data_IF_416294460083
#
_entry.id   IF_416294460083
#
_cell.length_a   1.000
_cell.length_b   1.000
_cell.length_c   1.000
_cell.angle_alpha   90.00
_cell.angle_beta   90.00
_cell.angle_gamma   90.00
#
_symmetry.space_group_name_H-M   'P 1'
#
loop_
_entity.id
_entity.type
_entity.pdbx_description
1 polymer ?
#
# COMPACT_ATOMS: atom_id res chain seq x y z
N UNK A 1 2.97 7.22 15.27
CA UNK A 1 2.77 5.23 15.28
C UNK A 1 3.54 4.91 14.68
N UNK A 2 4.05 3.88 15.50
CA UNK A 2 5.22 3.42 14.89
C UNK A 2 4.84 2.06 14.26
N UNK A 3 5.56 1.85 13.18
CA UNK A 3 5.66 0.44 12.30
C UNK A 3 6.07 -0.81 13.03
N UNK A 4 4.70 -1.95 12.74
CA UNK A 4 4.90 -2.86 13.88
C UNK A 4 5.99 -4.01 13.05
N UNK A 5 6.15 -3.80 11.57
CA UNK A 5 6.90 -4.56 10.87
C UNK A 5 8.44 -3.98 10.78
N UNK A 6 9.00 -2.52 10.39
CA UNK A 6 10.02 -2.51 10.25
C UNK A 6 10.85 -0.99 11.84
N UNK A 7 9.77 -0.89 12.37
CA UNK A 7 9.92 -0.12 13.68
C UNK A 7 10.71 1.34 13.93
N UNK A 8 10.08 1.71 12.14
CA UNK A 8 10.21 3.36 11.71
C UNK A 8 8.71 3.89 12.30
N UNK A 9 8.83 5.50 12.39
CA UNK A 9 7.57 6.23 12.75
C UNK A 9 7.04 6.03 10.96
N UNK A 10 5.72 6.11 11.04
CA UNK A 10 4.97 5.99 10.26
C UNK A 10 3.75 7.69 10.16
N UNK A 11 3.09 7.81 9.16
CA UNK A 11 2.90 8.91 9.04
C UNK A 11 1.38 9.07 9.11
N UNK A 12 0.37 9.92 9.50
CA UNK A 12 -1.49 9.72 8.90
C UNK A 12 -1.47 9.63 7.86
N UNK A 13 -2.16 8.99 6.96
CA UNK A 13 -2.79 8.66 5.61
C UNK A 13 -4.48 9.42 6.22
N UNK A 14 -4.84 10.44 4.68
CA UNK A 14 -6.01 10.71 5.05
C UNK A 14 -7.19 9.41 4.48
N UNK A 15 -8.10 9.65 5.50
CA UNK A 15 -9.19 8.65 5.52
C UNK A 15 -10.61 9.32 4.86
N UNK A 16 -10.52 8.67 3.32
CA UNK A 16 -12.25 9.05 3.05
C UNK A 16 -13.09 8.27 3.52
N UNK A 17 -14.09 9.33 3.49
CA UNK A 17 -15.55 8.78 4.04
C UNK A 17 -15.74 7.33 3.19
N UNK A 18 -16.48 6.16 4.04
CA UNK A 18 -17.01 5.21 3.19
C UNK A 18 -17.91 5.55 2.54
N UNK A 19 -17.66 4.72 0.90
CA UNK A 19 -18.46 5.55 -0.29
C UNK A 19 -19.70 4.15 -0.42
N UNK A 20 -19.30 3.31 -0.23
CA UNK A 20 -20.43 2.21 0.41
C UNK A 20 -20.53 1.01 1.43
N UNK A 21 -21.73 0.52 1.36
CA UNK A 21 -22.07 -0.35 2.97
C UNK A 21 -20.53 -1.50 2.75
N UNK A 22 -19.94 -1.81 1.62
CA UNK A 22 -19.06 -2.76 2.24
C UNK A 22 -17.30 -2.26 2.43
N UNK A 23 -17.80 -0.58 2.38
CA UNK A 23 -16.14 0.14 2.92
C UNK A 23 -15.65 -0.20 3.86
N UNK A 24 -15.18 -0.39 4.87
CA UNK A 24 -14.70 -0.55 6.22
C UNK A 24 -14.77 0.48 6.95
N UNK A 25 -15.58 1.03 7.71
CA UNK A 25 -15.15 2.27 9.12
C UNK A 25 -14.47 2.43 9.37
N UNK A 26 -12.75 3.11 8.42
CA UNK A 26 -11.73 3.18 9.23
C UNK A 26 -11.59 4.58 9.72
N UNK A 27 -11.57 4.72 10.99
CA UNK A 27 -11.19 5.95 11.46
C UNK A 27 -9.92 6.88 11.21
N UNK A 28 -8.31 5.50 11.90
CA UNK A 28 -7.25 6.17 11.22
C UNK A 28 -6.44 5.19 10.14
N UNK A 29 -6.07 5.41 9.45
CA UNK A 29 -5.03 5.10 8.65
C UNK A 29 -3.64 5.51 8.32
N UNK A 30 -2.27 4.50 8.69
CA UNK A 30 -1.43 4.89 9.07
C UNK A 30 -0.30 4.25 7.96
N UNK A 31 0.93 4.90 7.57
CA UNK A 31 1.78 4.29 6.53
C UNK A 31 2.78 4.45 6.84
N UNK A 32 3.79 3.57 6.45
CA UNK A 32 5.29 3.41 6.84
C UNK A 32 5.88 3.42 5.25
N UNK A 33 6.37 5.01 5.17
CA UNK A 33 6.79 5.45 3.96
C UNK A 33 8.34 4.48 3.58
N UNK A 34 8.83 4.07 4.74
CA UNK A 34 9.90 3.05 4.93
C UNK A 34 9.97 1.76 4.08
N UNK A 35 9.16 1.04 4.77
CA UNK A 35 8.68 -0.57 4.34
C UNK A 35 7.84 -0.76 3.38
N UNK A 36 6.60 0.36 3.48
CA UNK A 36 5.51 0.14 2.64
C UNK A 36 4.21 -0.79 2.99
N UNK A 37 4.53 -0.94 4.71
CA UNK A 37 3.54 -1.11 5.03
C UNK A 37 2.34 -0.06 5.73
N UNK A 38 0.87 -0.77 5.81
CA UNK A 38 0.09 0.15 6.07
C UNK A 38 -0.53 -0.91 7.58
N UNK A 39 -0.92 0.25 8.24
CA UNK A 39 -2.42 -0.07 9.48
C UNK A 39 -3.48 1.00 9.44
N UNK A 40 -4.70 0.02 9.73
CA UNK A 40 -6.42 1.21 9.67
C UNK A 40 -6.35 0.30 10.85
N UNK A 41 -7.14 1.67 11.62
CA UNK A 41 -7.80 1.32 12.74
C UNK A 41 -8.96 1.67 12.84
N UNK A 42 -9.96 1.36 13.55
CA UNK A 42 -11.48 1.45 13.79
C UNK A 42 -11.51 2.73 14.68
N UNK A 43 -13.03 2.43 15.75
CA UNK A 43 -13.48 2.93 16.41
C UNK A 43 -13.32 2.00 17.46
N UNK A 44 -13.14 0.57 17.73
CA UNK A 44 -12.94 0.02 18.50
C UNK A 44 -11.35 -0.54 18.73
N UNK A 45 -10.40 -0.27 19.62
CA UNK A 45 -9.13 -0.99 19.83
C UNK A 45 -8.51 -2.03 19.18
N UNK A 46 -10.06 -2.78 18.67
CA UNK A 46 -9.20 -4.09 18.05
C UNK A 46 -9.77 -4.44 16.81
N UNK A 47 -10.61 -3.22 16.34
CA UNK A 47 -10.63 -3.01 14.68
C UNK A 47 -9.62 -2.77 14.24
N UNK A 48 -8.75 -3.67 13.83
CA UNK A 48 -7.29 -3.34 13.75
C UNK A 48 -7.21 -4.26 12.24
N UNK A 49 -6.81 -3.59 11.06
CA UNK A 49 -6.34 -4.17 9.71
C UNK A 49 -4.86 -3.94 9.60
N UNK A 50 -4.15 -5.09 9.63
CA UNK A 50 -2.95 -5.28 9.10
C UNK A 50 -2.58 -5.84 7.97
N UNK A 51 -2.59 -5.52 7.02
CA UNK A 51 -2.22 -6.67 5.24
C UNK A 51 -0.74 -6.81 5.86
N UNK A 52 -1.07 -8.81 5.32
CA UNK A 52 -0.09 -9.40 5.19
C UNK A 52 1.40 -9.07 4.57
N UNK A 53 2.46 -9.28 4.41
CA UNK A 53 3.11 -9.10 3.50
C UNK A 53 2.96 -9.99 1.84
N UNK A 54 2.99 -9.19 1.26
CA UNK A 54 2.81 -9.56 -0.15
C UNK A 54 4.05 -9.17 -0.93
N UNK A 55 4.58 -10.54 -1.73
CA UNK A 55 5.57 -10.38 -2.66
C UNK A 55 5.56 -9.13 -3.93
N UNK A 56 6.62 -9.06 -4.49
CA UNK A 56 6.50 -7.81 -5.11
C UNK A 56 5.34 -8.35 -6.01
N UNK A 57 4.90 -8.93 -6.97
CA UNK A 57 4.47 -9.16 -8.05
C UNK A 57 2.73 -8.83 -7.77
N UNK A 58 2.60 -9.24 -5.86
CA UNK A 58 1.24 -8.94 -6.12
C UNK A 58 1.16 -7.57 -5.23
N UNK A 59 2.12 -6.66 -4.27
CA UNK A 59 2.01 -5.66 -4.03
C UNK A 59 1.44 -4.15 -4.64
N UNK A 60 2.15 -4.00 -5.96
CA UNK A 60 2.08 -2.82 -6.92
C UNK A 60 1.08 -2.62 -7.72
N UNK A 61 0.22 -1.77 -7.97
CA UNK A 61 -0.31 -1.39 -9.55
C UNK A 61 -0.02 -0.88 -9.92
N UNK A 62 -0.24 -0.78 -11.13
CA UNK A 62 0.74 -0.25 -12.10
C UNK A 62 -0.04 1.39 -12.09
N UNK A 63 0.99 2.39 -12.72
CA UNK A 63 0.70 3.70 -13.08
C UNK A 63 0.05 3.73 -14.36
N UNK A 64 -0.78 4.75 -14.17
CA UNK A 64 -1.50 4.86 -15.85
C UNK A 64 -1.62 6.76 -15.90
N UNK A 65 -1.59 7.03 -17.02
CA UNK A 65 -1.16 8.38 -16.96
C UNK A 65 -0.85 8.70 -18.45
N UNK A 66 -1.43 10.10 -19.40
CA UNK A 66 -1.18 10.23 -20.53
C UNK A 66 0.38 10.42 -20.64
N UNK A 67 1.19 11.23 -19.54
CA UNK A 67 2.89 11.21 -19.56
C UNK A 67 3.18 10.70 -19.66
N UNK A 68 2.89 9.34 -19.20
CA UNK A 68 4.09 7.90 -18.93
C UNK A 68 4.28 7.69 -20.62
N UNK A 69 5.47 7.17 -20.57
CA UNK A 69 5.77 6.40 -22.17
C UNK A 69 4.78 5.23 -22.13
N UNK A 70 4.41 5.15 -22.93
CA UNK A 70 3.04 4.32 -23.78
C UNK A 70 4.04 2.85 -23.29
N UNK A 71 5.26 2.84 -24.18
CA UNK A 71 5.57 1.17 -24.18
C UNK A 71 6.11 0.66 -22.83
N UNK A 72 6.49 1.56 -21.62
CA UNK A 72 7.03 1.02 -20.25
C UNK A 72 6.00 1.14 -19.18
N UNK A 73 6.00 0.11 -18.66
CA UNK A 73 4.82 0.23 -17.76
C UNK A 73 5.87 0.34 -16.46
N UNK A 74 5.21 1.11 -15.74
CA UNK A 74 5.62 1.84 -14.23
C UNK A 74 4.95 1.51 -12.93
N UNK A 75 5.33 1.09 -12.22
CA UNK A 75 4.79 0.73 -10.62
C UNK A 75 4.00 1.76 -10.11
N UNK A 76 2.88 2.43 -9.53
CA UNK A 76 2.78 3.53 -9.26
C UNK A 76 2.86 3.24 -7.40
N UNK A 77 3.26 4.66 -7.24
CA UNK A 77 3.93 4.58 -5.55
C UNK A 77 2.95 4.97 -4.85
N UNK A 78 2.30 3.92 -3.96
CA UNK A 78 1.24 3.66 -2.98
C UNK A 78 1.48 4.97 -1.88
N UNK A 79 2.69 5.02 -1.78
CA UNK A 79 2.93 6.44 -0.97
C UNK A 79 1.59 7.73 -1.42
N UNK A 80 1.57 7.79 -2.82
CA UNK A 80 1.84 8.97 -3.25
C UNK A 80 -0.27 8.73 -3.51
N UNK A 81 -0.65 7.47 -3.37
CA UNK A 81 -2.43 7.60 -3.13
C UNK A 81 -3.27 8.56 -2.44
N UNK A 82 -2.77 9.07 -1.89
CA UNK A 82 -3.29 10.06 -1.14
C UNK A 82 -2.86 11.68 -1.19
N UNK A 83 -2.45 12.21 -2.08
CA UNK A 83 -1.61 13.26 -2.37
C UNK A 83 -2.48 13.68 -3.86
N UNK A 84 -2.26 15.32 -3.73
CA UNK A 84 -2.98 16.28 -4.64
C UNK A 84 -2.25 15.62 -5.90
N UNK A 85 -1.05 14.70 -6.47
CA UNK A 85 -0.29 14.25 -7.72
C UNK A 85 -0.22 12.78 -7.11
N UNK A 86 0.04 11.98 -8.39
CA UNK A 86 0.79 10.90 -8.07
C UNK A 86 1.68 10.69 -8.43
N UNK A 87 2.31 9.67 -7.84
CA UNK A 87 3.88 9.48 -7.92
C UNK A 87 4.52 7.54 -9.20
N UNK A 88 5.50 7.56 -9.32
CA UNK A 88 5.72 5.82 -9.88
C UNK A 88 7.18 5.86 -9.26
N UNK A 89 7.25 4.43 -8.54
CA UNK A 89 8.33 4.03 -7.55
C UNK A 89 9.70 4.72 -8.66
N UNK A 90 9.80 4.85 -9.74
CA UNK A 90 10.63 5.85 -10.28
C UNK A 90 11.01 6.99 -9.98
N UNK A 91 10.33 7.55 -9.80
CA UNK A 91 10.19 9.26 -8.76
C UNK A 91 9.91 10.06 -10.22
N UNK A 92 9.26 9.59 -11.34
CA UNK A 92 7.58 10.48 -12.01
C UNK A 92 6.99 10.46 -11.15
N UNK A 93 6.60 11.86 -10.81
CA UNK A 93 5.37 12.69 -10.43
C UNK A 93 4.70 13.42 -11.17
N UNK A 94 3.41 13.45 -11.17
CA UNK A 94 2.38 14.51 -11.78
C UNK A 94 0.72 13.98 -11.47
N UNK A 95 0.42 15.28 -12.01
CA UNK A 95 -1.18 15.14 -11.54
C UNK A 95 -2.25 14.66 -11.81
N UNK A 96 -1.91 14.04 -13.49
CA UNK A 96 -2.97 12.91 -14.34
C UNK A 96 -2.40 11.43 -13.89
N UNK A 97 -1.15 11.37 -13.09
CA UNK A 97 -0.96 10.09 -12.49
C UNK A 97 -2.21 9.01 -11.73
N UNK A 98 -2.59 8.26 -12.11
CA UNK A 98 -3.54 7.25 -11.22
C UNK A 98 -2.91 6.07 -11.47
N UNK A 99 -3.70 5.27 -10.60
CA UNK A 99 -3.74 3.77 -10.06
C UNK A 99 -4.74 3.36 -10.90
N UNK A 100 -3.80 2.20 -11.89
CA UNK A 100 -4.86 1.29 -12.48
C UNK A 100 -5.39 0.26 -12.20
N UNK A 101 -6.40 -1.02 -12.19
CA UNK A 101 -7.10 -1.65 -11.40
C UNK A 101 -6.28 -2.71 -11.86
N UNK A 102 -5.38 -2.75 -12.77
CA UNK A 102 -4.51 -3.96 -13.42
C UNK A 102 -3.08 -3.66 -11.87
N UNK A 103 -2.49 -4.97 -11.46
CA UNK A 103 -1.26 -4.75 -11.08
C UNK A 103 -0.08 -4.92 -12.43
N UNK A 104 0.84 -3.82 -11.34
CA UNK A 104 2.33 -3.82 -12.25
C UNK A 104 3.02 -5.36 -11.39
N UNK A 105 3.48 -6.04 -12.96
CA UNK A 105 4.77 -7.00 -12.67
C UNK A 105 5.99 -6.91 -13.06
N UNK A 106 6.72 -7.39 -11.72
CA UNK A 106 8.16 -6.48 -12.18
C UNK A 106 8.71 -7.38 -13.25
N UNK A 107 8.21 -8.55 -14.00
CA UNK A 107 8.95 -9.38 -14.69
C UNK A 107 7.95 -9.56 -16.09
N UNK A 108 7.23 -8.29 -16.16
CA UNK A 108 6.88 -7.94 -17.72
C UNK A 108 7.83 -7.37 -18.74
N UNK A 109 8.16 -8.19 -19.87
CA UNK A 109 9.34 -7.38 -20.62
C UNK A 109 9.45 -5.55 -20.83
N UNK A 110 8.26 -4.72 -20.98
CA UNK A 110 7.83 -3.85 -20.60
C UNK A 110 8.18 -3.45 -18.97
N UNK A 111 8.06 -4.16 -18.38
CA UNK A 111 8.48 -3.34 -16.67
C UNK A 111 9.63 -2.48 -16.66
N UNK A 112 9.40 -1.09 -16.03
CA UNK A 112 10.28 -0.03 -16.07
C UNK A 112 11.48 -0.81 -14.75
N UNK A 113 12.76 -0.47 -15.60
CA UNK A 113 13.82 -1.39 -14.40
C UNK A 113 14.24 -0.22 -13.27
N UNK A 114 13.79 1.29 -13.56
CA UNK A 114 14.01 1.52 -12.32
C UNK A 114 12.90 1.50 -10.95
N UNK A 115 11.57 1.04 -11.64
CA UNK A 115 10.58 0.94 -10.10
C UNK A 115 10.80 -0.98 -9.97
N UNK A 116 11.55 -1.67 -11.16
CA UNK A 116 11.41 -3.10 -10.40
C UNK A 116 12.75 -2.76 -9.57
N UNK A 117 14.07 -1.89 -9.57
CA UNK A 117 15.08 -1.83 -8.69
C UNK A 117 14.61 -0.74 -7.18
N UNK A 118 13.30 -0.33 -7.47
CA UNK A 118 13.38 0.49 -5.90
C UNK A 118 12.00 -0.89 -5.53
N UNK A 119 11.66 -1.39 -6.22
CA UNK A 119 10.52 -2.34 -5.20
C UNK A 119 11.43 -3.39 -4.46
N UNK A 120 12.51 -3.58 -5.29
CA UNK A 120 13.41 -4.87 -4.79
C UNK A 120 14.03 -4.74 -3.54
N UNK A 121 14.50 -2.29 -3.35
CA UNK A 121 15.04 -2.50 -2.18
C UNK A 121 13.64 -2.18 -0.92
N UNK A 122 12.37 -2.22 -1.69
CA UNK A 122 11.46 -2.04 -0.58
C UNK A 122 10.98 -3.30 -0.16
N UNK A 123 11.10 -4.24 -0.78
CA UNK A 123 10.27 -5.90 -0.35
C UNK A 123 11.55 -6.22 0.42
N UNK A 124 12.89 -5.84 0.20
CA UNK A 124 13.98 -6.41 1.29
C UNK A 124 13.96 -5.63 2.74
N UNK A 125 13.01 -4.20 2.58
CA UNK A 125 12.81 -4.00 4.05
C UNK A 125 12.01 -4.47 4.75
N UNK A 126 11.48 -5.59 4.24
CA UNK A 126 10.14 -6.48 5.23
C UNK A 126 11.10 -6.85 5.92
N UNK A 127 11.37 -7.23 7.24
CA UNK A 127 12.02 -8.21 7.69
C UNK A 127 11.69 -10.10 7.69
N UNK A 128 12.64 -10.83 7.19
CA UNK A 128 12.52 -12.22 7.02
C UNK A 128 11.04 -12.65 7.68
N UNK A 129 11.25 -12.41 9.15
CA UNK A 129 10.58 -13.22 10.38
C UNK A 129 9.40 -12.81 10.24
N UNK A 130 8.84 -11.17 9.21
CA UNK A 130 7.17 -10.60 8.94
C UNK A 130 6.48 -11.23 7.75
N UNK A 131 7.50 -11.53 6.95
CA UNK A 131 7.02 -12.72 5.68
C UNK A 131 5.71 -13.22 5.56
N UNK A 132 5.97 -14.17 7.14
CA UNK A 132 4.94 -15.44 7.06
C UNK A 132 3.65 -15.51 7.50
N UNK A 133 2.72 -13.83 7.59
CA UNK A 133 1.69 -13.90 8.38
C UNK A 133 1.48 -13.45 9.66
N UNK A 134 2.84 -12.79 9.75
CA UNK A 134 3.01 -12.35 11.64
C UNK A 134 2.50 -11.34 12.02
N UNK A 135 1.61 -10.54 11.30
CA UNK A 135 0.93 -9.06 11.76
C UNK A 135 -0.47 -9.80 12.11
N UNK A 136 -0.52 -9.25 13.30
CA UNK A 136 -1.77 -9.66 14.77
C UNK A 136 -2.96 -8.83 14.13
N UNK A 137 -3.96 -9.58 13.81
CA UNK A 137 -4.80 -8.64 13.73
C UNK A 137 -6.05 -9.09 14.96
N UNK A 138 -6.17 -8.33 15.73
CA UNK A 138 -7.45 -9.00 16.67
C UNK A 138 -8.60 -9.34 16.29
N UNK A 139 -9.40 -10.13 17.14
CA UNK A 139 -10.83 -10.72 16.56
C UNK A 139 -11.77 -9.14 17.07
N UNK A 140 -12.09 -8.71 16.15
CA UNK A 140 -13.39 -7.64 16.38
C UNK A 140 -14.54 -8.01 17.38
N UNK A 141 -14.67 -6.77 17.58
CA UNK A 141 -15.92 -7.06 19.09
C UNK A 141 -17.40 -7.88 18.07
N UNK A 142 -18.09 -8.00 18.65
CA UNK A 142 -19.51 -9.13 18.40
C UNK A 142 -20.62 -7.77 17.78
N UNK A 143 -20.91 -7.90 16.48
CA UNK A 143 -21.32 -6.54 16.14
C UNK A 143 -20.51 -5.81 15.28
N UNK A 144 -19.84 -6.02 14.83
CA UNK A 144 -18.39 -4.67 14.43
C UNK A 144 -18.60 -5.19 12.98
N UNK A 145 -18.72 -4.44 12.06
CA UNK A 145 -18.26 -4.28 10.49
C UNK A 145 -17.29 -4.64 9.77
N UNK A 146 -16.33 -4.75 10.69
CA UNK A 146 -14.88 -5.48 10.69
C UNK A 146 -14.65 -6.48 10.46
N UNK A 147 -13.94 -7.08 9.37
CA UNK A 147 -13.77 -8.56 9.05
C UNK A 147 -13.31 -9.56 10.20
N UNK A 148 -13.31 -10.50 10.39
CA UNK A 148 -12.42 -11.47 11.47
C UNK A 148 -11.67 -11.96 10.37
N UNK A 149 -10.16 -11.10 10.36
CA UNK A 149 -8.99 -11.82 9.63
C UNK A 149 -7.96 -12.34 10.53
#
# INVERSE_FOLDING_TARGET
MTCDVCGHEMRQAPVTEPRMAWDLPVKERWFCSWCYAWTELGHDPREVSRPQYEPMYGRWERAESPELPEDVAHAYDTAYAYTDSGATLCGIEHVSLSVSPYLWVPDWNNACGACKKAAAVIDQRWPLNMRGGKRVNPTPPPGSSWPPF
#
